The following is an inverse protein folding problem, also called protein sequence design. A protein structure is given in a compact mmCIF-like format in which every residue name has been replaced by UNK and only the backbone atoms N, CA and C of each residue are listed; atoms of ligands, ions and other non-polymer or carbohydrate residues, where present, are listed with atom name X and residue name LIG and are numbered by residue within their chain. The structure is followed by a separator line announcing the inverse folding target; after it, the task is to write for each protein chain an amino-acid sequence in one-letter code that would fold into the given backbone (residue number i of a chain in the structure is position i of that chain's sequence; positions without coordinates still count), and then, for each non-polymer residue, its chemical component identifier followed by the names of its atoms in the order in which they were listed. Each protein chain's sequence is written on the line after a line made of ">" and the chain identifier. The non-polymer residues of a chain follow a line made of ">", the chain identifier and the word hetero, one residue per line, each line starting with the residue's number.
data_IF_227682994466
#
_entry.id   IF_227682994466
#
_cell.length_a   1.000
_cell.length_b   1.000
_cell.length_c   1.000
_cell.angle_alpha   90.00
_cell.angle_beta   90.00
_cell.angle_gamma   90.00
#
_symmetry.space_group_name_H-M   'P 1'
#
loop_
_entity.id
_entity.type
_entity.pdbx_description
1 polymer ?
#
# COMPACT_ATOMS: atom_id res chain seq x y z
N UNK A 1 -4.09 1.22 -28.14
CA UNK A 1 -3.87 1.20 -27.06
C UNK A 1 -2.69 1.76 -25.94
N UNK A 2 -3.29 2.94 -25.00
CA UNK A 2 -1.95 3.23 -24.61
C UNK A 2 -1.18 1.89 -23.36
N UNK A 3 0.11 1.96 -22.97
CA UNK A 3 0.89 0.73 -22.23
C UNK A 3 -0.17 1.07 -20.62
N UNK A 4 -0.27 0.03 -20.55
CA UNK A 4 -0.56 0.04 -19.02
C UNK A 4 0.47 -0.22 -17.54
N UNK A 5 1.37 0.80 -18.05
CA UNK A 5 2.52 1.63 -17.09
C UNK A 5 2.23 1.17 -15.49
N UNK A 6 0.98 1.44 -14.98
CA UNK A 6 0.72 0.95 -13.76
C UNK A 6 0.00 -0.07 -13.16
N UNK A 7 -0.46 -1.40 -13.76
CA UNK A 7 -0.57 -2.45 -13.84
C UNK A 7 0.51 -3.27 -14.25
N UNK A 8 1.45 -2.75 -15.26
CA UNK A 8 2.25 -3.62 -15.27
C UNK A 8 3.90 -3.54 -14.26
N UNK A 9 3.71 -2.42 -13.61
CA UNK A 9 4.71 -2.31 -11.98
C UNK A 9 3.82 -2.71 -11.07
N UNK A 10 2.56 -2.88 -11.17
CA UNK A 10 1.86 -3.63 -9.68
C UNK A 10 2.26 -4.70 -9.85
N UNK A 11 2.23 -5.73 -11.18
CA UNK A 11 1.94 -7.08 -11.07
C UNK A 11 3.33 -7.97 -11.45
N UNK A 12 3.74 -6.88 -11.84
CA UNK A 12 5.48 -7.90 -12.04
C UNK A 12 5.90 -8.31 -11.07
N UNK A 13 6.05 -7.84 -9.62
CA UNK A 13 6.82 -8.19 -9.05
C UNK A 13 5.64 -9.93 -8.58
N UNK A 14 4.60 -9.29 -8.35
CA UNK A 14 3.28 -11.03 -7.91
C UNK A 14 3.54 -12.00 -9.07
N UNK A 15 4.04 -11.55 -10.55
CA UNK A 15 4.17 -12.45 -11.01
C UNK A 15 5.29 -13.24 -11.21
N UNK A 16 6.54 -12.36 -10.60
CA UNK A 16 7.82 -13.14 -9.90
C UNK A 16 7.98 -14.00 -9.11
N UNK A 17 6.72 -14.06 -8.22
CA UNK A 17 6.39 -15.03 -7.10
C UNK A 17 5.94 -16.13 -7.00
N UNK A 18 5.00 -15.71 -8.56
CA UNK A 18 4.24 -17.04 -8.84
C UNK A 18 5.31 -17.85 -9.78
N UNK A 19 6.04 -17.10 -10.20
CA UNK A 19 7.37 -18.05 -11.17
C UNK A 19 8.22 -18.45 -10.30
N UNK A 20 8.42 -18.30 -8.91
CA UNK A 20 9.64 -19.00 -7.87
C UNK A 20 8.36 -20.02 -7.28
N UNK A 21 7.49 -19.78 -6.95
CA UNK A 21 6.33 -20.51 -6.52
C UNK A 21 6.62 -21.88 -7.29
N UNK A 22 6.16 -21.77 -8.59
CA UNK A 22 6.15 -22.68 -9.60
C UNK A 22 7.68 -23.72 -9.95
N UNK A 23 8.79 -22.95 -9.15
CA UNK A 23 9.84 -23.50 -10.38
C UNK A 23 10.29 -25.00 -9.29
N UNK A 24 10.18 -26.13 -9.99
CA UNK A 24 10.29 -27.51 -9.13
C UNK A 24 12.21 -27.68 -8.64
N UNK A 25 11.98 -27.92 -7.25
CA UNK A 25 13.46 -27.82 -6.68
C UNK A 25 14.47 -26.67 -7.26
N UNK A 26 14.37 -25.53 -6.89
CA UNK A 26 15.11 -24.95 -7.78
C UNK A 26 16.47 -24.36 -6.82
N UNK A 27 17.53 -23.72 -7.93
CA UNK A 27 18.73 -23.82 -6.82
C UNK A 27 18.42 -22.06 -6.35
N UNK A 28 18.93 -21.84 -5.02
CA UNK A 28 18.58 -20.65 -4.35
C UNK A 28 19.20 -19.63 -5.29
N UNK A 29 20.31 -19.19 -5.77
CA UNK A 29 20.57 -18.63 -6.94
C UNK A 29 19.48 -18.20 -8.12
N UNK A 30 19.04 -18.89 -8.61
CA UNK A 30 17.73 -18.58 -9.50
C UNK A 30 16.87 -18.21 -8.86
N UNK A 31 15.95 -18.47 -7.33
CA UNK A 31 15.04 -17.58 -6.93
C UNK A 31 15.53 -16.47 -6.74
N UNK A 32 16.54 -16.07 -6.01
CA UNK A 32 17.11 -14.83 -6.16
C UNK A 32 17.26 -13.91 -7.31
N UNK A 33 17.37 -14.73 -8.48
CA UNK A 33 18.02 -14.02 -9.47
C UNK A 33 16.49 -13.24 -10.40
N UNK A 34 15.37 -14.38 -9.97
CA UNK A 34 14.18 -14.23 -10.67
C UNK A 34 13.86 -13.23 -9.83
N UNK A 35 13.92 -12.77 -8.17
CA UNK A 35 13.14 -11.91 -7.57
C UNK A 35 13.86 -10.52 -8.06
N UNK A 36 15.03 -10.72 -7.84
CA UNK A 36 15.61 -9.53 -8.55
C UNK A 36 15.40 -8.47 -9.93
N UNK A 37 15.42 -9.58 -11.02
CA UNK A 37 14.74 -9.49 -12.20
C UNK A 37 13.06 -8.79 -12.27
N UNK A 38 12.21 -9.48 -11.33
CA UNK A 38 11.15 -8.27 -11.57
C UNK A 38 11.00 -7.50 -10.54
N UNK A 39 11.72 -7.22 -9.49
CA UNK A 39 11.95 -6.09 -8.73
C UNK A 39 12.25 -4.92 -9.58
N UNK A 40 13.95 -5.11 -9.97
CA UNK A 40 14.56 -4.07 -11.47
C UNK A 40 13.47 -4.36 -12.31
N UNK A 41 12.71 -4.82 -13.05
CA UNK A 41 11.98 -4.46 -14.09
C UNK A 41 10.38 -3.61 -13.09
N UNK A 42 9.91 -3.66 -12.19
CA UNK A 42 8.89 -2.61 -11.73
C UNK A 42 9.64 -1.29 -11.87
N UNK A 43 10.95 -1.27 -10.78
CA UNK A 43 12.05 0.04 -10.74
C UNK A 43 12.34 0.63 -12.44
N UNK A 44 12.46 0.09 -13.22
CA UNK A 44 12.95 0.44 -14.64
C UNK A 44 11.60 1.32 -15.11
N UNK A 45 10.76 1.02 -15.12
CA UNK A 45 9.13 1.00 -15.32
C UNK A 45 8.64 1.98 -14.04
N UNK A 46 8.99 2.30 -13.10
CA UNK A 46 8.34 3.70 -12.66
C UNK A 46 9.36 4.37 -12.61
N UNK A 47 10.86 4.12 -13.00
CA UNK A 47 12.07 5.45 -13.71
C UNK A 47 11.27 5.96 -15.21
N UNK A 48 10.80 5.16 -16.36
CA UNK A 48 9.93 5.28 -17.05
C UNK A 48 8.98 6.19 -17.15
N UNK A 49 8.33 5.90 -16.38
CA UNK A 49 7.00 6.88 -15.92
C UNK A 49 7.22 8.41 -15.10
N UNK A 50 8.23 7.97 -14.32
CA UNK A 50 8.66 9.60 -14.07
C UNK A 50 9.29 10.54 -15.12
N UNK A 51 10.23 9.62 -15.92
CA UNK A 51 10.83 10.90 -16.90
C UNK A 51 9.78 11.21 -17.89
N UNK A 52 8.51 10.48 -17.84
CA UNK A 52 7.19 10.76 -19.02
C UNK A 52 6.18 11.57 -18.38
N UNK A 53 6.23 11.58 -16.72
CA UNK A 53 5.42 12.47 -16.11
C UNK A 53 5.49 13.92 -16.00
N UNK A 54 4.20 14.35 -16.99
CA UNK A 54 4.17 15.96 -17.15
C UNK A 54 4.61 16.55 -15.69
N UNK A 55 4.84 17.74 -15.57
CA UNK A 55 5.24 18.59 -14.60
C UNK A 55 5.14 19.87 -14.89
N UNK A 56 4.36 20.33 -16.00
CA UNK A 56 3.83 21.25 -16.28
C UNK A 56 2.83 22.16 -15.11
N UNK A 57 2.99 23.74 -15.17
CA UNK A 57 1.52 24.30 -13.96
C UNK A 57 -0.12 23.44 -14.40
N UNK A 58 -0.47 23.16 -15.43
CA UNK A 58 -1.51 22.74 -15.88
C UNK A 58 -1.56 21.32 -15.60
N UNK A 59 -0.65 20.71 -15.24
CA UNK A 59 -0.88 19.06 -14.81
C UNK A 59 -0.89 18.79 -13.08
N UNK A 60 -0.60 20.15 -12.55
CA UNK A 60 -0.38 20.25 -10.74
C UNK A 60 -2.07 19.62 -10.31
N UNK A 61 -1.64 18.78 -10.03
CA UNK A 61 -3.24 18.13 -8.60
C UNK A 61 -4.27 17.39 -9.93
N UNK A 62 -3.62 17.07 -11.11
CA UNK A 62 -4.26 16.19 -12.05
C UNK A 62 -3.33 15.02 -12.11
N UNK A 63 -4.72 13.89 -12.12
CA UNK A 63 -3.94 12.33 -12.11
C UNK A 63 -3.57 12.05 -13.55
N UNK A 64 -2.63 11.53 -13.59
CA UNK A 64 -1.66 11.11 -14.63
C UNK A 64 -1.38 9.19 -14.74
N UNK A 65 -1.42 8.86 -15.82
CA UNK A 65 -1.18 7.06 -15.99
C UNK A 65 -1.94 6.55 -15.75
N UNK A 66 -3.86 7.11 -16.16
CA UNK A 66 -5.01 6.60 -14.95
C UNK A 66 -5.26 5.37 -16.26
N UNK A 67 -5.61 4.60 -15.17
CA UNK A 67 -6.66 3.30 -16.27
C UNK A 67 -7.59 3.06 -15.28
N UNK A 68 -8.81 2.92 -16.12
CA UNK A 68 -9.96 3.06 -15.29
C UNK A 68 -10.93 1.81 -15.80
N UNK A 69 -11.33 0.89 -15.11
CA UNK A 69 -12.01 -0.35 -15.80
C UNK A 69 -13.00 -0.86 -14.68
N UNK A 70 -14.25 -0.86 -15.30
CA UNK A 70 -15.30 -1.09 -14.22
C UNK A 70 -15.27 -2.57 -13.82
N UNK A 71 -15.01 -2.70 -12.47
CA UNK A 71 -14.70 -3.85 -11.45
C UNK A 71 -15.78 -4.81 -10.73
N UNK A 72 -16.83 -4.00 -10.34
CA UNK A 72 -17.59 -4.31 -8.92
C UNK A 72 -18.70 -3.35 -9.60
N UNK A 73 -19.91 -3.37 -10.30
CA UNK A 73 -21.05 -2.43 -11.05
C UNK A 73 -21.73 -2.29 -9.87
N UNK A 74 -22.50 -3.42 -9.11
CA UNK A 74 -23.52 -3.15 -7.70
C UNK A 74 -22.94 -2.00 -6.48
N UNK A 75 -21.36 -2.20 -6.33
CA UNK A 75 -21.46 -0.67 -5.70
C UNK A 75 -20.63 0.11 -6.06
N UNK A 76 -20.81 0.16 -7.21
CA UNK A 76 -19.69 1.31 -7.93
C UNK A 76 -18.35 1.58 -7.26
N UNK A 77 -17.74 0.29 -7.97
CA UNK A 77 -16.58 0.01 -7.89
C UNK A 77 -15.75 0.10 -8.88
N UNK A 78 -14.67 0.60 -9.42
CA UNK A 78 -13.65 0.34 -10.24
C UNK A 78 -11.88 0.37 -10.04
N UNK A 79 -11.91 -1.08 -11.08
CA UNK A 79 -10.50 -0.77 -11.15
C UNK A 79 -9.90 0.66 -11.64
N UNK A 80 -9.33 1.59 -10.73
CA UNK A 80 -8.92 2.79 -11.10
C UNK A 80 -7.50 3.04 -10.55
N UNK A 81 -6.49 3.60 -11.37
CA UNK A 81 -5.11 3.48 -10.96
C UNK A 81 -5.19 4.51 -11.29
N UNK A 82 -4.14 5.32 -10.68
CA UNK A 82 -3.43 6.52 -11.49
C UNK A 82 -2.59 7.22 -10.63
N UNK A 83 -1.44 8.02 -10.48
CA UNK A 83 -0.70 8.82 -9.77
C UNK A 83 -0.13 10.12 -10.22
N UNK A 84 -0.15 11.07 -8.83
CA UNK A 84 0.14 11.98 -9.17
C UNK A 84 1.24 12.65 -8.64
N UNK A 85 2.02 14.06 -8.11
CA UNK A 85 2.50 14.21 -7.63
C UNK A 85 3.00 13.76 -5.94
N UNK A 86 2.10 13.37 -5.60
CA UNK A 86 2.29 12.71 -4.15
C UNK A 86 2.44 11.18 -4.33
N UNK A 87 1.82 11.11 -5.40
CA UNK A 87 1.99 9.32 -5.43
C UNK A 87 3.15 8.97 -5.89
N UNK A 88 3.41 9.45 -6.74
CA UNK A 88 4.61 8.92 -7.59
C UNK A 88 6.27 8.78 -6.77
N UNK A 89 6.52 10.03 -6.33
CA UNK A 89 7.52 9.65 -5.19
C UNK A 89 7.46 8.64 -4.29
N UNK A 90 6.37 8.15 -3.95
CA UNK A 90 6.08 6.87 -3.02
C UNK A 90 6.32 5.43 -3.98
N UNK A 91 5.61 5.81 -4.88
CA UNK A 91 5.88 4.07 -6.20
C UNK A 91 7.55 4.18 -5.81
N UNK A 92 7.88 5.24 -6.63
CA UNK A 92 9.44 5.28 -7.11
C UNK A 92 10.40 4.75 -5.53
N UNK A 93 9.58 5.21 -4.80
CA UNK A 93 10.58 4.69 -3.13
C UNK A 93 10.35 3.31 -3.28
N UNK A 94 9.18 2.71 -3.52
CA UNK A 94 9.15 1.27 -3.15
C UNK A 94 9.52 0.22 -3.29
N UNK A 95 9.32 0.75 -5.21
CA UNK A 95 10.29 -0.13 -6.50
C UNK A 95 12.04 0.40 -6.38
N UNK A 96 12.60 0.98 -5.45
CA UNK A 96 13.88 1.20 -5.17
C UNK A 96 14.17 0.47 -4.06
N UNK A 97 13.10 0.53 -2.93
CA UNK A 97 13.56 0.21 -1.48
C UNK A 97 12.77 -2.07 -1.91
N UNK A 98 12.23 -2.39 -3.04
CA UNK A 98 12.46 -3.98 -3.64
C UNK A 98 13.11 -4.25 -4.00
N UNK A 99 13.94 -3.68 -4.76
CA UNK A 99 15.69 -3.83 -5.16
C UNK A 99 16.50 -4.11 -4.25
N UNK A 100 16.37 -2.81 -3.25
CA UNK A 100 17.38 -3.15 -2.10
C UNK A 100 17.16 -4.18 -0.78
N UNK A 101 16.15 -4.52 -0.89
CA UNK A 101 15.13 -5.48 -0.03
C UNK A 101 15.75 -6.82 -0.61
N UNK A 102 15.77 -7.26 -2.01
CA UNK A 102 16.20 -8.94 -2.59
C UNK A 102 17.48 -8.68 -2.49
N UNK A 103 18.39 -7.62 -2.15
CA UNK A 103 19.75 -7.43 -2.91
C UNK A 103 20.28 -8.38 -0.97
N UNK A 104 19.61 -7.33 -0.17
CA UNK A 104 20.52 -7.48 0.93
C UNK A 104 19.60 -8.80 1.82
N UNK A 105 18.53 -9.51 1.20
CA UNK A 105 18.44 -10.79 1.55
C UNK A 105 18.96 -12.31 0.92
N UNK A 106 20.42 -11.49 0.23
CA UNK A 106 20.67 -12.54 -0.80
C UNK A 106 21.29 -14.23 0.07
N UNK A 107 21.73 -13.37 1.16
CA UNK A 107 22.34 -14.53 2.09
C UNK A 107 21.02 -15.39 3.20
N UNK A 108 19.63 -15.01 2.77
CA UNK A 108 18.78 -15.88 3.53
C UNK A 108 18.54 -17.16 3.00
N UNK A 109 18.62 -18.41 3.61
CA UNK A 109 18.96 -19.76 3.43
C UNK A 109 17.44 -20.29 3.99
N UNK A 110 16.81 -20.17 4.90
CA UNK A 110 14.97 -20.78 5.47
C UNK A 110 14.79 -20.32 4.15
N UNK A 111 13.52 -21.52 3.77
CA UNK A 111 12.66 -21.13 2.90
C UNK A 111 12.91 -20.46 2.18
N UNK A 112 13.74 -19.99 1.49
CA UNK A 112 13.90 -19.08 0.30
C UNK A 112 12.96 -19.00 -0.49
N UNK A 113 11.89 -20.14 -1.32
CA UNK A 113 10.83 -19.64 -2.20
C UNK A 113 10.10 -19.11 -1.69
N UNK A 114 9.56 -19.19 -0.35
CA UNK A 114 8.69 -18.39 0.68
C UNK A 114 8.83 -17.55 0.65
N UNK A 115 10.45 -17.12 1.22
CA UNK A 115 10.46 -15.99 1.44
C UNK A 115 10.68 -14.79 0.14
N UNK A 116 11.24 -15.03 -0.77
CA UNK A 116 10.96 -14.08 -2.17
C UNK A 116 9.64 -14.08 -2.55
N UNK A 117 9.05 -14.98 -2.11
CA UNK A 117 7.84 -14.82 -2.83
C UNK A 117 6.91 -13.74 -2.05
N UNK A 118 7.06 -14.02 -0.57
CA UNK A 118 6.56 -12.78 0.38
C UNK A 118 6.92 -11.54 0.30
N UNK A 119 8.27 -11.39 -0.03
CA UNK A 119 8.66 -9.84 -0.68
C UNK A 119 8.22 -9.51 -1.86
N UNK A 120 7.63 -10.09 -2.83
CA UNK A 120 7.50 -9.94 -3.56
C UNK A 120 6.06 -9.70 -3.75
N UNK A 121 5.44 -10.31 -2.90
CA UNK A 121 3.71 -9.85 -3.20
C UNK A 121 3.50 -8.60 -1.99
N UNK A 122 4.68 -8.35 -1.39
CA UNK A 122 4.57 -7.45 -0.45
C UNK A 122 4.51 -6.13 -1.39
N UNK A 123 5.53 -6.06 -1.99
CA UNK A 123 5.64 -5.09 -2.93
C UNK A 123 4.32 -4.81 -3.67
N UNK A 124 3.96 -5.84 -4.24
CA UNK A 124 2.85 -5.67 -5.33
C UNK A 124 1.91 -4.88 -4.38
N UNK A 125 1.47 -5.52 -2.94
CA UNK A 125 0.80 -4.58 -2.26
C UNK A 125 0.87 -3.30 -1.75
N UNK A 126 1.57 -2.94 -1.70
CA UNK A 126 2.68 -1.10 -1.55
C UNK A 126 2.44 -0.50 -2.88
N UNK A 127 2.68 -1.12 -3.70
CA UNK A 127 2.33 -0.66 -4.99
C UNK A 127 1.35 -0.06 -5.18
N UNK A 128 -0.11 -0.69 -4.94
CA UNK A 128 -0.95 -1.19 -5.57
C UNK A 128 -1.95 -0.01 -4.55
N UNK A 129 -1.64 0.36 -3.22
CA UNK A 129 -2.07 1.00 -2.16
C UNK A 129 -1.88 2.81 -2.90
N UNK A 130 -0.83 3.34 -3.23
CA UNK A 130 -0.01 4.14 -3.75
C UNK A 130 -0.70 4.66 -5.26
N UNK A 131 -1.24 3.39 -5.81
CA UNK A 131 -1.66 3.86 -7.24
C UNK A 131 -3.51 4.06 -7.34
N UNK A 132 -4.02 3.25 -5.96
CA UNK A 132 -5.83 2.86 -6.62
C UNK A 132 -6.03 4.12 -5.80
N UNK A 133 -7.48 4.32 -6.72
CA UNK A 133 -8.29 5.28 -6.90
C UNK A 133 -9.68 5.26 -6.54
N UNK A 134 -9.69 4.33 -6.28
CA UNK A 134 -10.77 3.66 -5.80
C UNK A 134 -10.90 2.78 -4.20
N UNK A 135 -11.69 3.36 -3.34
CA UNK A 135 -11.45 2.93 -2.05
C UNK A 135 -11.63 1.24 -1.40
N UNK A 136 -12.29 0.78 -2.19
CA UNK A 136 -12.38 -0.88 -2.03
C UNK A 136 -10.79 -1.29 -2.36
N UNK A 137 -10.34 -1.29 -3.91
CA UNK A 137 -8.96 -1.36 -4.49
C UNK A 137 -8.26 -0.87 -3.42
N UNK A 138 -7.74 -0.14 -2.68
CA UNK A 138 -7.09 0.82 -2.23
C UNK A 138 -6.82 0.00 -0.43
N UNK A 139 -8.71 -0.58 -0.42
CA UNK A 139 -8.37 -1.33 1.07
C UNK A 139 -7.73 -2.81 0.80
N UNK A 140 -7.94 -3.02 -0.68
CA UNK A 140 -7.80 -5.06 -1.15
C UNK A 140 -6.29 -4.54 -0.82
N UNK A 141 -5.47 -3.94 -1.62
CA UNK A 141 -3.96 -3.49 -1.20
C UNK A 141 -3.32 -3.40 -0.17
N UNK A 142 -4.29 -2.50 0.78
CA UNK A 142 -4.03 -2.56 2.20
C UNK A 142 -3.96 -3.63 2.76
N UNK A 143 -4.88 -4.48 2.57
CA UNK A 143 -4.47 -5.84 3.74
C UNK A 143 -3.98 -7.11 3.14
N UNK A 144 -3.72 -6.73 2.05
CA UNK A 144 -2.90 -8.23 1.21
C UNK A 144 -1.59 -7.94 1.55
N UNK A 145 -0.90 -6.43 2.13
CA UNK A 145 0.26 -6.65 3.03
C UNK A 145 0.23 -7.12 4.21
N UNK A 146 -0.50 -7.59 4.87
CA UNK A 146 -0.27 -7.76 6.22
C UNK A 146 -0.06 -9.02 6.30
N UNK A 147 -0.33 -10.27 5.49
CA UNK A 147 0.10 -11.35 5.04
C UNK A 147 1.29 -11.56 5.02
N UNK A 148 1.84 -11.07 3.67
CA UNK A 148 3.63 -11.00 3.69
C UNK A 148 4.08 -10.39 4.67
N UNK A 149 3.91 -9.07 5.23
CA UNK A 149 4.65 -9.13 6.55
C UNK A 149 4.69 -9.71 7.59
N UNK A 150 3.30 -10.48 7.82
CA UNK A 150 3.56 -11.67 9.11
C UNK A 150 3.86 -12.42 9.24
N UNK A 151 4.39 -13.34 7.77
CA UNK A 151 5.70 -14.00 7.83
C UNK A 151 6.14 -13.89 7.73
N UNK A 152 7.14 -12.64 7.15
CA UNK A 152 8.23 -12.27 7.05
C UNK A 152 8.85 -12.15 8.54
N UNK A 153 7.87 -11.25 9.30
CA UNK A 153 8.67 -11.27 10.66
C UNK A 153 8.66 -12.82 11.72
N UNK A 154 7.40 -13.51 11.81
CA UNK A 154 7.13 -14.71 12.44
C UNK A 154 7.94 -15.92 11.85
N UNK A 155 8.52 -15.80 10.92
CA UNK A 155 9.29 -17.23 10.24
C UNK A 155 10.71 -16.61 10.25
N UNK A 156 10.76 -15.18 9.90
CA UNK A 156 12.60 -14.96 9.77
C UNK A 156 12.82 -13.86 10.47
N UNK A 157 11.95 -13.63 11.25
CA UNK A 157 12.96 -12.34 12.49
C UNK A 157 13.25 -13.22 13.28
N UNK A 158 13.97 -12.04 14.48
CA UNK A 158 14.70 -12.26 15.54
C UNK A 158 14.05 -12.34 16.84
N UNK A 159 14.50 -12.67 17.76
CA UNK A 159 14.19 -12.44 19.30
C UNK A 159 12.20 -13.06 19.17
N UNK A 160 12.13 -12.12 20.02
CA UNK A 160 10.12 -12.77 20.28
C UNK A 160 9.31 -11.94 18.76
N UNK A 161 9.51 -12.53 17.55
CA UNK A 161 9.35 -12.95 16.38
C UNK A 161 7.57 -12.98 16.46
N UNK A 162 7.30 -14.04 16.74
CA UNK A 162 5.89 -14.46 16.81
C UNK A 162 5.06 -13.06 17.48
N UNK A 163 5.85 -13.05 19.03
CA UNK A 163 4.81 -11.85 19.78
C UNK A 163 4.95 -10.57 18.55
N UNK A 164 5.82 -10.33 17.82
CA UNK A 164 5.51 -8.84 17.45
C UNK A 164 4.92 -8.85 16.24
N UNK A 165 5.08 -10.16 15.34
CA UNK A 165 4.10 -10.46 14.24
C UNK A 165 3.03 -10.31 14.55
N UNK A 166 1.97 -10.87 15.77
CA UNK A 166 0.91 -11.02 16.27
C UNK A 166 0.44 -9.90 16.63
N UNK A 167 1.43 -9.11 17.67
CA UNK A 167 1.14 -7.39 17.53
C UNK A 167 0.63 -6.67 16.70
N UNK A 168 1.63 -6.85 15.39
CA UNK A 168 1.69 -5.90 14.36
C UNK A 168 0.25 -6.20 13.28
N UNK A 169 0.06 -7.53 13.20
CA UNK A 169 -0.95 -7.93 12.97
C UNK A 169 -2.72 -8.02 13.35
N UNK A 170 -2.82 -7.75 14.53
CA UNK A 170 -3.42 -7.84 15.72
C UNK A 170 -4.02 -6.02 15.49
N UNK A 171 -2.91 -4.76 15.61
CA UNK A 171 -3.01 -3.83 15.87
C UNK A 171 -3.57 -2.63 14.34
N UNK A 172 -3.12 -3.42 13.24
CA UNK A 172 -2.90 -3.08 11.98
C UNK A 172 -4.62 -3.60 11.61
N UNK A 173 -5.02 -4.42 11.79
CA UNK A 173 -6.27 -5.38 11.53
C UNK A 173 -7.23 -4.18 12.11
N UNK A 174 -7.60 -4.09 13.39
CA UNK A 174 -8.28 -3.25 13.82
C UNK A 174 -8.61 -2.02 13.43
N UNK A 175 -7.60 -1.60 13.40
CA UNK A 175 -7.30 0.13 12.33
C UNK A 175 -7.89 0.01 11.38
N UNK A 176 -7.89 -1.18 10.28
CA UNK A 176 -8.14 -1.79 9.31
C UNK A 176 -9.38 -1.97 9.12
N UNK A 177 -10.09 -2.66 9.95
CA UNK A 177 -11.54 -2.36 10.55
C UNK A 177 -12.28 -0.76 10.42
N UNK A 178 -11.54 -0.11 11.26
CA UNK A 178 -11.93 0.81 11.45
C UNK A 178 -12.02 2.19 10.25
N UNK A 179 -10.81 1.53 9.30
CA UNK A 179 -11.00 2.50 7.97
C UNK A 179 -12.29 1.76 7.05
N UNK A 180 -12.45 0.91 6.95
CA UNK A 180 -13.10 -0.46 6.10
C UNK A 180 -14.68 0.54 6.70
N UNK A 181 -14.77 0.19 7.67
CA UNK A 181 -16.24 1.06 8.19
C UNK A 181 -16.63 2.80 7.76
N UNK A 182 -15.62 3.30 7.75
CA UNK A 182 -15.37 4.88 7.00
C UNK A 182 -15.40 4.65 5.66
N UNK A 183 -15.09 3.55 5.08
CA UNK A 183 -15.03 3.72 3.40
C UNK A 183 -16.97 3.18 3.26
N UNK A 184 -17.02 2.24 4.13
CA UNK A 184 -18.57 1.89 4.06
C UNK A 184 -19.45 2.87 3.91
N UNK A 185 -19.22 3.79 5.38
CA UNK A 185 -20.04 5.36 5.32
C UNK A 185 -19.60 6.08 4.47
N UNK A 186 -18.60 6.72 3.83
CA UNK A 186 -18.88 6.98 2.71
C UNK A 186 -19.66 6.52 1.47
N UNK A 187 -19.39 5.69 1.12
CA UNK A 187 -20.10 4.50 0.12
C UNK A 187 -21.82 5.02 0.32
N UNK A 188 -21.94 4.66 1.14
CA UNK A 188 -23.45 5.15 1.61
C UNK A 188 -24.18 6.30 1.92
N UNK A 189 -23.42 7.10 2.10
CA UNK A 189 -23.57 8.50 2.15
C UNK A 189 -23.47 8.86 0.74
N UNK A 190 -22.60 8.50 -0.35
CA UNK A 190 -22.42 8.88 -1.94
C UNK A 190 -22.54 8.28 -2.84
N UNK A 191 -22.72 6.76 -2.77
CA UNK A 191 -23.03 5.87 -3.74
C UNK A 191 -21.82 5.47 -4.96
N UNK A 192 -20.85 6.10 -4.58
CA UNK A 192 -19.36 5.60 -4.97
C UNK A 192 -18.21 5.62 -4.04
N UNK A 193 -17.74 4.76 -4.73
CA UNK A 193 -16.33 4.16 -4.00
C UNK A 193 -15.04 4.79 -4.76
N UNK A 194 -15.28 5.68 -6.07
CA UNK A 194 -14.06 6.45 -6.90
C UNK A 194 -13.77 7.17 -6.34
N UNK A 195 -12.65 7.41 -5.29
CA UNK A 195 -11.94 8.76 -5.01
C UNK A 195 -11.88 9.83 -5.65
N UNK A 196 -11.51 10.07 -7.10
CA UNK A 196 -11.86 11.24 -7.84
C UNK A 196 -13.72 11.60 -8.12
N UNK A 197 -14.35 10.85 -7.86
CA UNK A 197 -15.78 11.56 -7.26
C UNK A 197 -16.12 11.93 -5.99
N UNK A 198 -14.98 11.76 -5.90
CA UNK A 198 -15.43 11.46 -4.01
C UNK A 198 -14.35 12.95 -3.53
N UNK A 199 -13.17 13.37 -4.35
CA UNK A 199 -12.87 15.10 -3.70
C UNK A 199 -13.66 15.51 -4.63
N UNK A 200 -14.08 16.82 -3.13
CA UNK A 200 -14.72 17.80 -3.62
C UNK A 200 -16.65 17.66 -3.64
N UNK A 201 -16.68 16.06 -3.19
CA UNK A 201 -18.26 15.99 -3.21
C UNK A 201 -18.70 16.66 -1.47
N UNK A 202 -19.63 17.44 -1.94
CA UNK A 202 -20.53 17.33 -0.95
C UNK A 202 -21.13 16.48 -0.15
N UNK A 203 -21.14 15.81 0.74
CA UNK A 203 -22.03 15.18 1.54
C UNK A 203 -22.87 15.82 2.59
N UNK A 204 -24.07 16.00 1.36
CA UNK A 204 -25.37 16.54 2.06
C UNK A 204 -26.17 16.01 2.93
N UNK A 205 -25.69 14.41 2.95
CA UNK A 205 -26.78 13.70 3.66
C UNK A 205 -26.27 12.26 4.23
N UNK A 206 -25.32 12.48 5.07
CA UNK A 206 -24.39 11.59 5.78
C UNK A 206 -24.81 10.44 6.28
N UNK A 207 -24.37 9.51 6.05
CA UNK A 207 -25.14 8.30 6.90
C UNK A 207 -24.95 8.01 8.36
N UNK A 208 -23.18 8.42 8.94
CA UNK A 208 -23.41 8.97 10.16
C UNK A 208 -22.36 10.47 10.35
N UNK A 209 -22.62 10.80 11.26
CA UNK A 209 -22.01 11.95 11.49
C UNK A 209 -20.74 12.11 10.98
N UNK A 210 -20.31 13.72 10.43
CA UNK A 210 -18.51 13.22 9.04
C UNK A 210 -17.57 13.52 10.26
N UNK A 211 -17.65 14.07 11.35
CA UNK A 211 -16.80 13.72 12.11
C UNK A 211 -16.52 12.06 12.93
N UNK A 212 -17.63 11.54 13.14
CA UNK A 212 -17.45 9.95 13.10
C UNK A 212 -16.84 9.45 11.95
N UNK A 213 -17.03 9.49 10.65
CA UNK A 213 -16.60 8.87 9.61
C UNK A 213 -14.97 9.01 9.84
N UNK A 214 -14.99 10.43 9.66
CA UNK A 214 -13.67 10.63 9.98
C UNK A 214 -12.48 10.46 10.80
N UNK A 215 -13.16 10.61 11.69
CA UNK A 215 -12.45 9.21 13.27
C UNK A 215 -12.14 8.09 12.88
N UNK A 216 -13.25 7.25 12.04
CA UNK A 216 -13.06 5.61 11.70
C UNK A 216 -12.10 5.74 10.45
N UNK A 217 -11.72 6.69 9.49
CA UNK A 217 -10.78 6.83 8.58
C UNK A 217 -9.14 7.30 9.32
N UNK A 218 -8.99 8.32 10.15
CA UNK A 218 -7.67 8.32 10.37
C UNK A 218 -7.75 8.10 11.87
N UNK A 219 -8.39 7.07 12.25
CA UNK A 219 -7.88 6.29 13.49
C UNK A 219 -7.48 5.22 13.04
N UNK A 220 -7.56 4.22 11.48
CA UNK A 220 -6.89 3.47 10.48
C UNK A 220 -5.36 3.94 10.15
N UNK A 221 -5.56 4.90 9.69
CA UNK A 221 -4.41 5.74 9.24
C UNK A 221 -3.35 5.89 10.30
N UNK A 222 -3.90 6.46 11.41
CA UNK A 222 -2.66 6.55 12.34
C UNK A 222 -2.33 5.47 12.94
N UNK A 223 -2.57 4.67 13.42
CA UNK A 223 -2.61 3.24 13.50
C UNK A 223 -1.27 2.63 12.73
N UNK A 224 -1.57 2.75 11.38
CA UNK A 224 0.06 2.64 10.45
C UNK A 224 0.88 3.18 10.69
N UNK A 225 0.56 4.69 10.80
CA UNK A 225 2.04 6.03 10.96
C UNK A 225 1.97 5.75 12.26
N UNK A 226 1.90 4.74 12.96
CA UNK A 226 2.16 4.90 14.76
C UNK A 226 2.38 6.29 15.04
N UNK A 227 1.19 6.94 15.01
CA UNK A 227 0.89 8.34 16.01
C UNK A 227 0.57 8.10 17.51
N UNK A 228 0.97 8.89 18.10
CA UNK A 228 0.81 9.01 20.16
C UNK A 228 -0.39 9.06 19.77
N UNK A 229 -1.14 8.20 20.66
CA UNK A 229 -0.51 7.09 21.85
C UNK A 229 -0.38 5.62 20.88
N UNK A 230 -0.56 5.38 19.80
CA UNK A 230 -1.16 4.24 18.75
C UNK A 230 0.37 3.50 18.51
N UNK A 231 1.07 3.58 18.65
CA UNK A 231 2.72 3.32 18.23
C UNK A 231 3.35 1.99 18.84
N UNK A 232 2.63 1.51 20.14
CA UNK A 232 3.10 0.73 20.44
C UNK A 232 3.96 -0.50 19.43
N UNK A 233 2.93 -0.95 18.68
CA UNK A 233 3.47 -1.98 17.86
C UNK A 233 4.43 -1.97 16.77
N UNK A 234 5.16 -0.92 16.90
CA UNK A 234 6.17 -0.53 15.87
C UNK A 234 7.85 -0.39 16.39
N UNK A 235 7.75 -0.38 17.93
CA UNK A 235 9.65 -0.95 18.21
C UNK A 235 9.58 -1.92 18.09
N UNK A 236 8.49 -3.16 18.07
CA UNK A 236 8.56 -4.36 18.48
C UNK A 236 8.76 -5.21 17.57
N UNK A 237 7.72 -4.80 16.26
CA UNK A 237 8.16 -4.88 14.68
C UNK A 237 9.50 -4.53 14.09
N UNK A 238 9.83 -3.30 14.76
CA UNK A 238 10.98 -3.15 13.59
C UNK A 238 12.07 -3.69 14.43
N UNK A 239 12.60 -4.43 15.31
CA UNK A 239 13.51 -4.72 16.41
C UNK A 239 13.74 -5.73 15.78
N UNK A 240 12.48 -7.26 15.77
CA UNK A 240 12.06 -8.34 15.55
C UNK A 240 12.10 -9.15 13.94
N UNK A 241 11.93 -7.76 13.05
CA UNK A 241 11.92 -8.15 11.44
C UNK A 241 13.08 -8.47 10.69
N UNK A 242 13.37 -9.05 10.13
CA UNK A 242 14.64 -9.61 9.66
C UNK A 242 15.00 -8.02 8.64
N UNK A 243 15.96 -8.03 8.45
CA UNK A 243 16.50 -6.69 7.62
C UNK A 243 16.04 -6.37 6.51
N UNK A 244 15.51 -7.16 5.24
CA UNK A 244 14.70 -6.37 4.12
C UNK A 244 13.26 -5.81 4.29
N UNK A 245 12.41 -6.14 5.66
CA UNK A 245 11.43 -6.38 5.66
C UNK A 245 11.33 -4.83 6.81
N UNK A 246 11.88 -4.74 7.28
CA UNK A 246 12.50 -3.67 8.29
C UNK A 246 12.34 -3.01 7.37
N UNK A 247 13.55 -2.82 6.27
CA UNK A 247 13.67 -1.45 5.37
C UNK A 247 12.29 -1.14 4.75
N UNK A 248 11.49 -2.58 4.48
CA UNK A 248 10.62 -1.90 3.84
C UNK A 248 9.74 -0.92 4.84
N UNK A 249 8.99 -1.71 5.97
CA UNK A 249 8.34 -1.33 7.10
C UNK A 249 8.77 0.33 7.22
N UNK A 250 10.01 0.41 7.80
CA UNK A 250 10.24 1.86 7.94
C UNK A 250 9.91 3.07 6.64
N UNK A 251 10.58 2.42 5.29
CA UNK A 251 11.04 2.84 4.40
C UNK A 251 9.47 3.20 3.07
N UNK A 252 8.28 2.29 3.31
CA UNK A 252 7.45 2.82 2.08
C UNK A 252 5.75 2.25 3.45
N UNK A 253 6.33 1.23 4.24
CA UNK A 253 4.80 1.03 4.49
C UNK A 253 4.24 1.76 5.78
N UNK A 254 5.00 2.38 6.39
CA UNK A 254 4.26 3.21 7.64
C UNK A 254 4.04 4.52 6.81
N UNK A 255 4.49 5.02 4.79
CA UNK A 255 3.85 6.47 4.30
C UNK A 255 2.96 6.20 3.81
N UNK A 256 2.13 4.68 3.97
CA UNK A 256 0.87 4.46 3.37
C UNK A 256 0.34 4.88 4.64
N UNK A 257 -0.04 5.42 5.77
CA UNK A 257 -0.81 5.51 7.05
C UNK A 257 -0.61 7.24 6.27
N UNK A 258 0.14 7.92 6.20
CA UNK A 258 0.50 9.36 5.56
C UNK A 258 0.11 9.69 4.75
N UNK A 259 0.11 8.75 3.55
CA UNK A 259 -1.01 9.01 2.49
C UNK A 259 -2.28 8.60 2.10
N UNK A 260 -2.48 8.02 3.46
CA UNK A 260 -4.15 7.24 3.35
C UNK A 260 -4.64 8.87 4.03
N UNK A 261 -3.61 9.51 5.47
CA UNK A 261 -4.40 11.11 6.12
C UNK A 261 -4.44 11.79 4.79
N UNK A 262 -3.19 11.99 4.17
CA UNK A 262 -3.36 13.18 2.82
C UNK A 262 -4.56 13.15 1.93
N UNK A 263 -4.49 12.06 1.17
CA UNK A 263 -5.47 11.47 0.23
C UNK A 263 -7.24 11.01 0.98
N UNK A 264 -7.38 11.04 1.99
CA UNK A 264 -8.34 10.30 2.38
C UNK A 264 -8.96 11.03 3.06
N UNK A 265 -8.19 11.77 4.26
CA UNK A 265 -8.82 12.26 5.14
C UNK A 265 -8.87 13.58 5.26
N UNK A 266 -7.49 14.36 4.56
CA UNK A 266 -7.49 15.90 4.40
C UNK A 266 -8.48 16.24 3.00
N UNK A 267 -8.54 15.16 1.92
CA UNK A 267 -8.84 15.36 0.65
C UNK A 267 -10.35 15.26 -0.03
N UNK A 268 -10.77 14.36 1.48
CA UNK A 268 -12.22 13.94 0.80
C UNK A 268 -13.41 14.58 2.00
N UNK A 269 -12.57 15.06 3.42
CA UNK A 269 -13.31 15.92 4.65
C UNK A 269 -12.64 16.92 4.76
N UNK A 270 -12.66 17.81 3.66
CA UNK A 270 -11.50 19.04 3.94
C UNK A 270 -12.05 19.75 5.23
N UNK A 271 -13.15 19.97 5.43
CA UNK A 271 -13.81 20.54 6.51
C UNK A 271 -13.89 20.28 8.19
N UNK A 272 -13.76 18.82 7.94
CA UNK A 272 -13.52 18.65 9.09
C UNK A 272 -12.23 18.45 10.12
N UNK A 273 -11.29 18.21 8.52
CA UNK A 273 -10.13 18.03 8.89
C UNK A 273 -9.47 19.57 9.29
N UNK A 274 -10.14 20.65 8.66
CA UNK A 274 -9.82 21.65 9.29
C UNK A 274 -10.33 22.09 10.53
N UNK A 275 -11.34 22.16 11.02
CA UNK A 275 -12.36 21.88 12.87
C UNK A 275 -10.88 21.04 13.49
N UNK A 276 -10.36 20.11 13.25
CA UNK A 276 -9.91 19.17 14.49
C UNK A 276 -8.49 19.42 14.10
N UNK A 277 -7.97 20.23 12.97
CA UNK A 277 -6.95 20.10 13.13
C UNK A 277 -5.86 20.82 14.56
N UNK A 278 -6.29 21.70 15.74
CA UNK A 278 -6.09 22.30 16.64
C UNK A 278 -5.71 21.17 17.84
N UNK A 279 -6.18 19.86 17.18
CA UNK A 279 -6.27 18.69 18.11
C UNK A 279 -4.45 17.91 18.14
#
# INVERSE_FOLDING_TARGET
>A
MDFAYLSAIIFLPVIGAIVIALLPRADFKVIRVVALIFTLASFALSMVVFCQFDRSSAAIGVMQFEEKHSWIPAINSFYHLGVDGLSLPLVILMTFLGVLSVLVSWKVALRPKLYFAMLLILETSILGVFTALDLILFFLFWEIELIPMYFLISIWGSGRKEYAANKYLIYTLVGSAMMLAGFLSVYFSTGTMNMMELSGLEIARPFIPLSAMFFLLIAGFAIKLPVFPLHTWLPDAHTNAPTAASVILAGALLKMGGYGMIRLCVTMLPGVAVQYAPL
#
